data_IF_044911443494
#
_entry.id   IF_044911443494
#
_cell.length_a   1.000
_cell.length_b   1.000
_cell.length_c   1.000
_cell.angle_alpha   90.00
_cell.angle_beta   90.00
_cell.angle_gamma   90.00
#
_symmetry.space_group_name_H-M   'P 1'
#
loop_
_entity.id
_entity.type
_entity.pdbx_description
1 polymer ?
#
# COMPACT_ATOMS: atom_id res chain seq x y z
N UNK A 1 -9.30 -8.24 4.04
CA UNK A 1 -8.32 -7.57 3.42
C UNK A 1 -9.16 -6.21 3.89
N UNK A 2 -8.45 -5.07 4.53
CA UNK A 2 -9.37 -4.50 4.74
C UNK A 2 -8.06 -3.03 3.90
N UNK A 3 -8.44 -2.28 3.42
CA UNK A 3 -7.89 -1.04 2.67
C UNK A 3 -8.06 -0.09 3.44
N UNK A 4 -6.47 1.20 3.62
CA UNK A 4 -6.37 2.15 4.29
C UNK A 4 -6.93 3.12 2.61
N UNK A 5 -7.97 3.84 3.17
CA UNK A 5 -8.52 5.17 2.28
C UNK A 5 -7.46 6.29 2.74
N UNK A 6 -6.52 6.82 1.81
CA UNK A 6 -5.79 8.18 1.80
C UNK A 6 -6.13 9.45 1.29
N UNK A 7 -5.70 10.10 2.09
CA UNK A 7 -5.95 11.92 1.46
C UNK A 7 -4.56 11.79 0.13
N UNK A 8 -5.45 11.94 -0.81
CA UNK A 8 -4.27 12.83 -1.49
C UNK A 8 -4.04 14.03 -1.22
N UNK A 9 -2.96 13.75 -0.44
CA UNK A 9 -2.73 15.21 0.03
C UNK A 9 -2.50 16.56 -0.74
N UNK A 10 -3.06 17.29 -0.81
CA UNK A 10 -3.76 18.48 -2.10
C UNK A 10 -3.22 17.90 -3.53
N UNK A 11 -4.33 18.70 -4.25
CA UNK A 11 -4.39 17.95 -5.64
C UNK A 11 -2.79 18.79 -6.18
N UNK A 12 -2.61 18.23 -7.30
CA UNK A 12 -1.16 19.10 -8.17
C UNK A 12 -1.21 20.28 -8.30
N UNK A 13 -2.58 20.48 -8.24
CA UNK A 13 -2.35 22.40 -8.01
C UNK A 13 -2.24 22.77 -7.00
N UNK A 14 -2.62 22.45 -5.75
CA UNK A 14 -2.38 23.00 -4.35
C UNK A 14 -0.94 23.24 -3.98
N UNK A 15 -0.53 22.12 -4.52
CA UNK A 15 1.32 21.81 -4.42
C UNK A 15 1.91 22.28 -5.32
N UNK A 16 1.42 23.03 -6.19
CA UNK A 16 2.24 23.73 -7.10
C UNK A 16 2.01 25.41 -7.00
N UNK A 17 1.05 25.51 -6.52
CA UNK A 17 0.44 27.09 -5.91
C UNK A 17 1.34 27.19 -4.86
N UNK A 18 1.57 26.29 -3.46
CA UNK A 18 2.35 26.67 -2.68
C UNK A 18 3.73 26.41 -3.14
N UNK A 19 4.39 25.83 -4.14
CA UNK A 19 5.31 26.43 -4.52
C UNK A 19 6.15 27.61 -6.15
N UNK A 20 4.92 28.43 -5.59
CA UNK A 20 4.53 29.95 -6.48
C UNK A 20 4.89 29.45 -8.19
N UNK A 21 4.77 28.12 -8.81
CA UNK A 21 4.81 27.52 -10.08
C UNK A 21 3.47 27.61 -10.30
N UNK A 22 3.71 27.71 -11.85
CA UNK A 22 2.67 28.20 -12.91
C UNK A 22 2.08 26.74 -13.46
N UNK A 23 0.97 26.40 -12.80
CA UNK A 23 0.79 25.02 -13.15
C UNK A 23 0.31 24.77 -15.41
N UNK A 24 0.77 26.00 -15.78
CA UNK A 24 1.11 25.44 -17.02
C UNK A 24 2.16 25.52 -17.88
N UNK A 25 2.79 25.61 -16.95
CA UNK A 25 3.98 25.01 -17.34
C UNK A 25 4.76 23.38 -17.13
N UNK A 26 3.73 22.72 -16.65
CA UNK A 26 3.07 21.21 -16.54
C UNK A 26 2.49 20.81 -17.32
N UNK A 27 3.11 19.68 -17.62
CA UNK A 27 1.98 18.87 -18.43
C UNK A 27 2.81 17.29 -17.89
N UNK A 28 1.16 16.92 -18.15
CA UNK A 28 1.34 15.34 -17.58
C UNK A 28 1.89 14.49 -18.88
N UNK A 29 2.91 12.86 -18.39
CA UNK A 29 3.14 12.47 -19.03
C UNK A 29 1.77 11.16 -19.28
N UNK A 30 1.31 10.79 -20.37
CA UNK A 30 0.21 10.30 -20.09
C UNK A 30 1.13 8.27 -21.04
N UNK A 31 0.02 7.49 -20.32
CA UNK A 31 0.28 5.71 -20.66
C UNK A 31 0.04 5.94 -22.65
N UNK A 32 0.83 5.16 -23.17
CA UNK A 32 0.86 5.23 -24.92
C UNK A 32 1.26 6.05 -25.25
N UNK A 33 2.07 5.60 -26.20
CA UNK A 33 3.08 6.69 -27.54
C UNK A 33 3.67 7.71 -27.08
N UNK A 34 3.70 7.89 -26.17
CA UNK A 34 4.90 9.38 -25.47
C UNK A 34 4.07 10.16 -25.22
N UNK A 35 2.87 10.38 -25.38
CA UNK A 35 1.88 11.45 -25.19
C UNK A 35 1.99 12.33 -24.21
N UNK A 36 1.78 13.83 -24.30
CA UNK A 36 1.40 14.71 -23.33
C UNK A 36 0.19 15.26 -23.18
N UNK A 37 -0.15 14.84 -21.53
CA UNK A 37 -1.43 16.44 -21.67
C UNK A 37 -1.58 16.93 -22.05
N UNK A 38 -2.61 17.88 -22.02
CA UNK A 38 -2.68 19.31 -22.30
C UNK A 38 -1.95 20.02 -21.07
N UNK A 39 -1.42 20.96 -21.64
CA UNK A 39 -1.28 22.72 -20.46
C UNK A 39 -2.07 22.84 -19.57
N UNK A 40 -1.86 22.68 -18.20
CA UNK A 40 -3.19 22.80 -16.99
C UNK A 40 -4.23 21.79 -17.20
N UNK A 41 -3.47 20.21 -17.64
CA UNK A 41 -4.81 19.22 -17.93
C UNK A 41 -4.16 18.54 -16.22
N UNK A 42 -4.55 18.02 -15.30
CA UNK A 42 -5.16 17.23 -14.72
C UNK A 42 -5.24 16.25 -14.68
N UNK A 43 -4.35 14.93 -14.43
CA UNK A 43 -4.07 13.90 -14.24
C UNK A 43 -5.25 13.15 -14.68
N UNK A 44 -6.48 12.83 -15.61
CA UNK A 44 -7.49 12.28 -15.82
C UNK A 44 -7.03 11.05 -15.73
N UNK A 45 -8.18 10.13 -15.75
CA UNK A 45 -8.12 8.34 -15.64
C UNK A 45 -7.99 7.98 -17.16
N UNK A 46 -7.73 8.86 -18.46
CA UNK A 46 -7.36 8.52 -19.27
C UNK A 46 -5.71 9.06 -19.65
N UNK A 47 -5.10 9.61 -19.01
CA UNK A 47 -3.95 10.37 -18.80
C UNK A 47 -2.95 9.74 -17.53
N UNK A 48 -3.18 8.20 -17.21
CA UNK A 48 -2.64 7.89 -15.75
C UNK A 48 -1.29 6.66 -16.91
N UNK A 49 -0.31 7.19 -16.11
CA UNK A 49 0.83 6.27 -16.35
C UNK A 49 0.40 4.47 -15.72
N UNK A 50 -0.30 4.60 -14.30
CA UNK A 50 -1.29 3.21 -14.07
C UNK A 50 -1.97 3.85 -13.10
N UNK A 51 -2.88 3.01 -12.48
CA UNK A 51 -3.64 2.97 -11.54
C UNK A 51 -2.67 1.69 -10.03
N UNK A 52 -2.29 2.37 -8.98
CA UNK A 52 -1.76 1.74 -8.44
C UNK A 52 -3.45 1.70 -6.89
N UNK A 53 -2.90 0.21 -6.08
CA UNK A 53 -3.56 -0.19 -5.02
C UNK A 53 -3.36 1.09 -4.26
N UNK A 54 -3.26 1.13 -3.13
CA UNK A 54 -3.31 1.87 -1.06
C UNK A 54 -2.29 0.98 -0.57
N UNK A 55 -1.99 1.04 0.69
CA UNK A 55 -1.67 0.13 1.39
C UNK A 55 -2.76 -0.40 2.18
N UNK A 56 -2.94 -1.84 2.18
CA UNK A 56 -3.75 -3.14 2.81
C UNK A 56 -3.19 -3.32 4.10
N UNK A 57 -4.41 -3.90 4.21
CA UNK A 57 -3.89 -5.00 5.41
C UNK A 57 -4.48 -6.23 5.11
N UNK A 58 -3.50 -7.35 5.23
CA UNK A 58 -3.72 -8.66 4.78
C UNK A 58 -3.50 -9.46 5.86
N UNK A 59 -4.51 -10.54 5.73
CA UNK A 59 -4.79 -11.59 6.55
C UNK A 59 -4.47 -13.18 5.81
N UNK A 60 -4.16 -14.17 6.58
CA UNK A 60 -4.80 -15.83 6.21
C UNK A 60 -5.78 -15.67 5.49
N UNK A 61 -6.16 -16.54 4.33
CA UNK A 61 -7.78 -16.66 3.39
C UNK A 61 -8.46 -17.05 4.46
N UNK A 62 -8.19 -18.12 5.29
CA UNK A 62 -8.78 -19.34 6.05
C UNK A 62 -8.38 -18.83 7.75
N UNK A 63 -7.90 -17.47 8.40
CA UNK A 63 -7.51 -17.28 9.43
C UNK A 63 -8.94 -17.03 10.37
N UNK A 64 -9.36 -18.08 11.37
CA UNK A 64 -10.43 -18.27 11.68
C UNK A 64 -10.93 -17.13 12.83
N UNK A 65 -9.74 -15.88 12.53
CA UNK A 65 -9.84 -14.63 13.54
C UNK A 65 -10.16 -12.91 12.52
N UNK A 66 -10.90 -13.79 11.35
CA UNK A 66 -10.67 -12.46 10.50
C UNK A 66 -11.68 -11.58 10.44
N UNK A 67 -12.59 -12.07 10.94
CA UNK A 67 -14.12 -11.49 11.73
C UNK A 67 -13.48 -10.77 12.81
N UNK A 68 -13.13 -10.92 13.52
CA UNK A 68 -11.98 -9.88 15.27
C UNK A 68 -11.68 -9.02 14.86
N UNK A 69 -10.13 -9.31 13.48
CA UNK A 69 -9.07 -8.75 13.14
C UNK A 69 -9.77 -7.37 12.57
N UNK A 70 -10.92 -7.46 11.52
CA UNK A 70 -12.11 -6.53 11.18
C UNK A 70 -12.46 -5.64 12.11
N UNK A 71 -13.37 -6.39 12.90
CA UNK A 71 -13.51 -5.95 13.90
C UNK A 71 -12.97 -4.66 15.16
N UNK A 72 -11.88 -5.72 15.21
CA UNK A 72 -10.50 -4.64 16.48
C UNK A 72 -10.45 -3.49 15.47
N UNK A 73 -9.97 -3.41 14.10
CA UNK A 73 -8.96 -2.22 12.95
C UNK A 73 -10.63 -1.11 12.98
N UNK A 74 -11.42 -1.84 13.13
CA UNK A 74 -12.54 -0.59 12.92
C UNK A 74 -12.65 -0.08 14.31
N UNK A 75 -12.79 -0.48 15.33
CA UNK A 75 -12.93 -0.20 16.81
C UNK A 75 -11.73 0.89 17.14
N UNK A 76 -10.33 0.30 16.36
CA UNK A 76 -9.02 1.28 16.40
C UNK A 76 -9.41 2.40 15.45
N UNK A 77 -10.07 2.73 14.60
CA UNK A 77 -10.03 3.36 13.66
C UNK A 77 -10.85 4.76 14.52
N UNK A 78 -12.25 3.87 14.71
CA UNK A 78 -13.05 4.94 15.85
C UNK A 78 -12.53 5.46 16.98
N UNK A 79 -12.24 5.41 17.53
CA UNK A 79 -11.52 5.55 18.74
C UNK A 79 -10.04 6.22 18.55
N UNK A 80 -9.49 6.10 17.98
CA UNK A 80 -7.70 6.74 18.22
C UNK A 80 -7.46 6.89 15.89
N UNK A 81 -8.57 6.77 15.59
CA UNK A 81 -8.37 6.85 13.87
C UNK A 81 -8.13 8.38 13.57
N UNK A 82 -8.37 8.89 12.39
CA UNK A 82 -8.21 10.20 11.57
C UNK A 82 -9.18 11.62 11.94
N UNK A 83 -10.60 10.55 12.27
CA UNK A 83 -11.32 11.86 12.32
C UNK A 83 -12.06 12.23 14.07
N UNK A 84 -11.29 11.41 15.11
CA UNK A 84 -11.34 11.59 16.44
C UNK A 84 -10.55 13.01 17.06
N UNK A 85 -11.80 13.75 17.27
CA UNK A 85 -11.13 15.51 18.12
C UNK A 85 -10.59 15.41 19.06
N UNK A 86 -9.32 15.95 19.29
CA UNK A 86 -8.65 15.75 20.36
C UNK A 86 -8.91 16.64 21.72
N UNK A 87 -10.07 17.29 21.30
CA UNK A 87 -10.42 18.21 22.85
C UNK A 87 -10.91 17.41 23.55
N UNK A 88 -11.16 16.03 23.56
CA UNK A 88 -12.33 15.38 24.32
C UNK A 88 -11.71 13.48 24.80
N UNK A 89 -10.17 13.40 24.47
CA UNK A 89 -9.36 12.11 24.88
C UNK A 89 -8.32 12.19 25.88
N UNK A 90 -8.54 11.35 27.17
CA UNK A 90 -7.96 11.52 28.02
C UNK A 90 -6.24 10.74 27.72
N UNK A 91 -5.89 10.05 26.67
CA UNK A 91 -5.45 8.87 25.85
C UNK A 91 -5.42 9.87 24.70
N UNK A 92 -3.70 10.72 24.60
CA UNK A 92 -2.67 11.29 22.96
C UNK A 92 -2.42 10.15 22.34
N UNK A 93 -3.34 8.89 22.26
CA UNK A 93 -2.95 8.34 21.07
C UNK A 93 -3.81 8.40 19.25
N UNK A 94 -2.97 8.44 18.46
CA UNK A 94 -3.45 8.43 17.28
C UNK A 94 -2.91 7.47 16.18
N UNK A 95 -3.90 6.62 15.93
CA UNK A 95 -3.18 5.82 15.16
C UNK A 95 -2.20 5.91 13.71
N UNK A 96 -2.75 7.08 12.95
CA UNK A 96 -2.30 7.29 11.90
C UNK A 96 -1.35 8.61 12.24
N UNK A 97 -0.89 8.99 12.79
CA UNK A 97 0.12 9.91 13.07
C UNK A 97 1.74 9.71 13.71
N UNK A 98 2.25 10.36 13.17
CA UNK A 98 3.60 10.51 14.09
C UNK A 98 4.12 10.13 14.86
N UNK A 99 4.83 8.92 15.39
CA UNK A 99 5.15 8.50 17.03
C UNK A 99 7.08 9.13 17.53
N UNK A 100 7.08 9.70 18.16
CA UNK A 100 8.68 10.17 18.53
C UNK A 100 9.28 10.68 17.06
N UNK A 101 8.60 11.74 16.24
CA UNK A 101 9.22 11.70 14.91
C UNK A 101 9.20 11.15 13.64
N UNK A 102 8.83 9.71 14.42
CA UNK A 102 8.69 8.78 13.08
C UNK A 102 7.63 8.80 12.75
N UNK A 103 7.61 9.15 11.61
CA UNK A 103 6.71 8.89 10.37
C UNK A 103 5.73 7.56 10.14
N UNK A 104 4.84 7.42 9.12
CA UNK A 104 4.30 6.41 8.70
C UNK A 104 4.48 4.65 9.07
N UNK A 105 4.36 5.00 11.03
CA UNK A 105 4.21 3.57 11.74
C UNK A 105 2.99 3.05 11.94
N UNK A 106 3.15 1.39 11.13
CA UNK A 106 2.33 1.10 10.90
C UNK A 106 1.15 1.19 10.17
N UNK A 107 0.85 2.61 9.86
CA UNK A 107 0.08 3.18 9.10
C UNK A 107 0.81 4.32 8.34
N UNK A 108 0.58 4.44 7.16
CA UNK A 108 0.74 6.11 6.41
C UNK A 108 0.34 7.27 7.21
N UNK A 109 1.07 8.14 7.28
CA UNK A 109 0.35 9.40 8.17
C UNK A 109 -0.75 10.25 7.03
N UNK A 110 -1.07 9.77 5.69
CA UNK A 110 -1.92 9.97 5.24
C UNK A 110 -2.98 9.22 5.12
N UNK A 111 -3.76 8.42 6.44
CA UNK A 111 -5.02 7.22 6.49
C UNK A 111 -5.81 8.37 6.92
N UNK A 112 -7.08 8.00 6.19
CA UNK A 112 -8.28 8.80 7.11
C UNK A 112 -9.23 7.36 7.23
N UNK A 113 -8.56 6.37 7.71
CA UNK A 113 -9.56 4.98 7.99
C UNK A 113 -9.76 4.00 7.00
N UNK A 114 -10.38 2.63 7.70
CA UNK A 114 -10.06 1.60 7.01
C UNK A 114 -11.70 1.41 5.91
N UNK A 115 -11.26 0.82 4.80
CA UNK A 115 -12.45 0.41 3.88
C UNK A 115 -12.58 -1.00 3.74
N UNK A 116 -13.53 -1.52 3.02
CA UNK A 116 -13.32 -2.79 2.76
C UNK A 116 -12.78 -2.81 1.20
N UNK A 117 -12.22 -3.98 0.73
CA UNK A 117 -11.84 -3.73 -0.91
C UNK A 117 -13.03 -4.41 -1.40
N UNK A 118 -13.31 -4.15 -2.52
CA UNK A 118 -14.17 -4.77 -3.79
C UNK A 118 -13.10 -5.31 -5.08
N UNK A 119 -13.80 -6.25 -5.24
CA UNK A 119 -13.21 -7.25 -6.50
C UNK A 119 -13.07 -6.25 -7.47
N UNK A 120 -13.82 -5.44 -8.35
CA UNK A 120 -13.50 -4.70 -9.30
C UNK A 120 -12.20 -3.87 -9.12
N UNK A 121 -12.20 -3.64 -7.98
CA UNK A 121 -10.57 -2.85 -7.89
C UNK A 121 -9.19 -2.97 -8.54
N UNK A 122 -9.81 -4.55 -7.59
CA UNK A 122 -8.05 -5.39 -8.34
C UNK A 122 -7.95 -5.69 -9.89
N UNK A 123 -8.98 -6.08 -10.63
CA UNK A 123 -9.13 -5.84 -11.29
C UNK A 123 -8.21 -4.33 -12.36
N UNK A 124 -8.45 -3.24 -11.70
CA UNK A 124 -7.86 -1.80 -11.93
C UNK A 124 -6.72 -1.46 -12.04
N UNK A 125 -6.00 -2.52 -10.87
CA UNK A 125 -4.74 -2.86 -10.46
C UNK A 125 -3.79 -3.52 -11.68
N UNK A 126 -3.67 -4.13 -12.85
CA UNK A 126 -3.62 -5.04 -13.57
C UNK A 126 -2.11 -4.52 -13.91
N UNK A 127 -2.14 -3.54 -14.75
CA UNK A 127 -0.93 -2.64 -14.75
C UNK A 127 0.17 -2.26 -13.97
N UNK A 128 -0.08 -2.10 -12.54
CA UNK A 128 0.48 -2.48 -11.07
C UNK A 128 1.57 -3.70 -11.15
N UNK A 129 0.46 -5.06 -11.50
CA UNK A 129 0.89 -6.55 -11.24
C UNK A 129 1.66 -6.38 -12.32
N UNK A 130 1.58 -6.18 -13.55
CA UNK A 130 2.01 -6.37 -14.64
C UNK A 130 3.58 -5.41 -14.72
N UNK A 131 3.77 -4.40 -13.52
CA UNK A 131 5.05 -3.62 -13.67
C UNK A 131 5.96 -4.80 -12.47
N UNK A 132 5.06 -4.89 -11.60
CA UNK A 132 5.88 -5.89 -10.51
C UNK A 132 6.47 -7.20 -10.93
N UNK A 133 5.87 -8.30 -12.32
CA UNK A 133 6.59 -8.81 -13.05
C UNK A 133 7.44 -8.41 -14.09
N UNK A 134 7.56 -7.42 -14.25
CA UNK A 134 8.34 -7.03 -15.01
C UNK A 134 9.79 -6.38 -14.29
N UNK A 135 9.51 -6.15 -12.60
CA UNK A 135 10.67 -5.95 -11.93
C UNK A 135 11.49 -6.71 -11.10
N UNK A 136 10.65 -7.68 -11.26
CA UNK A 136 11.06 -8.93 -10.72
C UNK A 136 11.99 -9.62 -11.33
N UNK A 137 11.87 -9.71 -12.85
CA UNK A 137 12.57 -9.75 -13.65
C UNK A 137 14.16 -9.02 -13.76
N UNK A 138 14.21 -8.03 -14.03
CA UNK A 138 14.83 -7.02 -13.98
C UNK A 138 15.99 -7.12 -12.58
N UNK A 139 15.10 -7.52 -11.32
CA UNK A 139 15.76 -7.42 -10.28
C UNK A 139 16.28 -9.12 -10.03
N UNK A 140 16.32 -9.88 -10.45
CA UNK A 140 16.78 -11.22 -10.31
C UNK A 140 16.22 -11.68 -8.92
N UNK A 141 15.44 -11.19 -8.70
CA UNK A 141 14.33 -12.13 -7.60
C UNK A 141 14.80 -13.52 -7.44
N UNK A 142 15.25 -14.02 -6.66
CA UNK A 142 16.02 -15.36 -6.51
C UNK A 142 15.21 -16.75 -6.61
N UNK A 143 14.36 -17.19 -7.88
CA UNK A 143 13.59 -18.71 -7.48
C UNK A 143 14.38 -19.55 -6.97
N UNK A 144 15.15 -19.47 -5.74
CA UNK A 144 15.94 -20.36 -4.83
C UNK A 144 15.82 -20.26 -3.66
N UNK A 145 14.76 -20.62 -3.31
CA UNK A 145 13.90 -21.24 -1.96
C UNK A 145 13.67 -22.81 -2.32
N UNK A 146 14.14 -23.28 -3.33
CA UNK A 146 13.24 -24.29 -3.77
C UNK A 146 14.38 -25.91 -3.24
N UNK A 147 15.75 -25.11 -3.42
CA UNK A 147 16.99 -26.16 -3.97
C UNK A 147 17.43 -26.87 -2.53
N UNK A 148 17.59 -25.80 -1.41
CA UNK A 148 18.39 -26.34 -0.22
C UNK A 148 17.21 -26.70 0.69
N UNK A 149 16.33 -26.92 0.92
CA UNK A 149 15.49 -27.41 1.87
C UNK A 149 15.87 -28.71 1.72
N UNK A 150 15.22 -29.64 0.77
CA UNK A 150 15.43 -31.14 0.44
C UNK A 150 16.64 -31.59 0.94
N UNK A 151 17.81 -30.77 0.44
CA UNK A 151 19.10 -31.26 1.18
C UNK A 151 19.37 -31.27 2.59
N UNK A 152 18.86 -30.12 3.23
CA UNK A 152 18.47 -30.20 5.07
C UNK A 152 18.03 -31.51 5.20
N UNK A 153 16.71 -31.64 4.94
CA UNK A 153 15.82 -32.95 5.15
C UNK A 153 16.52 -33.87 5.23
N UNK A 154 17.19 -34.05 4.03
CA UNK A 154 17.69 -35.38 3.87
C UNK A 154 19.11 -35.77 4.91
N UNK A 155 19.94 -34.17 5.52
CA UNK A 155 20.68 -35.01 6.01
C UNK A 155 20.59 -35.08 7.26
N UNK A 156 19.14 -34.52 7.94
CA UNK A 156 19.08 -34.89 9.18
C UNK A 156 18.23 -36.45 9.25
N UNK A 157 17.56 -36.43 8.52
CA UNK A 157 17.37 -38.35 8.14
C UNK A 157 18.58 -39.15 8.70
N UNK A 158 19.57 -38.82 7.66
CA UNK A 158 20.71 -40.03 7.71
C UNK A 158 21.35 -39.49 8.77
N UNK A 159 21.64 -38.49 9.57
CA UNK A 159 22.04 -38.47 11.16
C UNK A 159 21.11 -38.90 11.71
N UNK A 160 20.22 -38.79 11.95
CA UNK A 160 18.97 -39.60 12.82
C UNK A 160 19.41 -41.67 12.53
N UNK A 161 19.66 -41.74 11.53
CA UNK A 161 19.60 -42.85 11.08
C UNK A 161 21.05 -43.81 11.13
N UNK A 162 22.00 -43.08 11.45
CA UNK A 162 23.66 -43.97 12.16
C UNK A 162 23.44 -43.40 13.56
N UNK A 163 22.69 -43.06 13.89
CA UNK A 163 22.75 -43.00 15.66
C UNK A 163 21.78 -43.43 16.79
N UNK A 164 21.51 -44.91 15.40
CA UNK A 164 20.89 -46.23 15.86
C UNK A 164 21.87 -47.21 15.43
#
# INVERSE_FOLDING_TARGET
>A
MLRMSHCLTSGLAEYLDRLNLPADTFRPLCSGNNSLGAPNAFITEDCLMSRFINSEVLARRNDPHLVSLKSLLSHLDNYFGAIVQWENTFIDLHAYSPFDGTNDLLFKDSVKGFSSSFFSELRLAKNYFQLFEHLDSCTGSSNSLTVNGVFSLLSLMFFGLLSI
#
